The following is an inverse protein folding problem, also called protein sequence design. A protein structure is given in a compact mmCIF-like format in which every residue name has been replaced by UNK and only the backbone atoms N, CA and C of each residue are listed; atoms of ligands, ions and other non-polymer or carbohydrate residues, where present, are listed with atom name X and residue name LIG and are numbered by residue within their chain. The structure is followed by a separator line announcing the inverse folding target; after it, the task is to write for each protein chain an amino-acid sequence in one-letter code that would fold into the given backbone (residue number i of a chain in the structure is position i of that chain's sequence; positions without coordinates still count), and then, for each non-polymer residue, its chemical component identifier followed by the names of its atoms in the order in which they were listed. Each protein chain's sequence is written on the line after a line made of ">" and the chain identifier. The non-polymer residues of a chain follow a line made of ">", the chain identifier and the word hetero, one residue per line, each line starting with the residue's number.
data_IF_164781277688
#
_entry.id   IF_164781277688
#
_cell.length_a   1.000
_cell.length_b   1.000
_cell.length_c   1.000
_cell.angle_alpha   90.00
_cell.angle_beta   90.00
_cell.angle_gamma   90.00
#
_symmetry.space_group_name_H-M   'P 1'
#
loop_
_entity.id
_entity.type
_entity.pdbx_description
1 polymer ?
#
# COMPACT_ATOMS: atom_id res chain seq x y z
N UNK A 1 -27.55 -23.98 35.65
CA UNK A 1 -28.46 -22.82 35.63
C UNK A 1 -27.95 -21.37 36.14
N UNK A 2 -28.03 -20.11 35.27
CA UNK A 2 -27.38 -18.98 35.41
C UNK A 2 -25.67 -19.02 35.80
N UNK A 3 -25.67 -17.98 34.69
CA UNK A 3 -25.73 -16.76 33.31
C UNK A 3 -24.65 -16.65 32.94
N UNK A 4 -24.66 -16.16 31.62
CA UNK A 4 -23.19 -15.45 30.89
C UNK A 4 -23.08 -13.95 31.40
N UNK A 5 -22.30 -13.57 32.22
CA UNK A 5 -21.60 -12.63 32.15
C UNK A 5 -20.75 -11.92 31.45
N UNK A 6 -20.85 -11.21 29.84
CA UNK A 6 -20.83 -10.57 28.41
C UNK A 6 -18.88 -9.95 29.34
N UNK A 7 -17.71 -10.21 28.65
CA UNK A 7 -16.72 -9.87 28.44
C UNK A 7 -16.82 -10.09 26.82
N UNK A 8 -17.42 -8.87 26.00
CA UNK A 8 -16.39 -8.79 25.01
C UNK A 8 -15.33 -8.31 24.43
N UNK A 9 -14.53 -8.87 24.49
CA UNK A 9 -13.23 -8.43 24.27
C UNK A 9 -13.30 -8.39 22.80
N UNK A 10 -13.40 -7.52 21.92
CA UNK A 10 -13.73 -6.53 20.80
C UNK A 10 -13.20 -7.96 19.58
N UNK A 11 -13.86 -8.56 18.92
CA UNK A 11 -12.78 -9.30 17.93
C UNK A 11 -11.79 -8.43 16.67
N UNK A 12 -10.85 -8.32 16.46
CA UNK A 12 -10.47 -8.26 15.57
C UNK A 12 -10.35 -7.17 14.57
N UNK A 13 -10.24 -5.95 14.21
CA UNK A 13 -10.24 -4.83 13.22
C UNK A 13 -9.18 -5.48 12.07
N UNK A 14 -9.83 -5.65 11.30
CA UNK A 14 -9.13 -5.30 9.87
C UNK A 14 -7.87 -5.86 9.49
N UNK A 15 -8.00 -7.20 8.90
CA UNK A 15 -7.18 -8.06 8.10
C UNK A 15 -7.16 -7.83 6.63
N UNK A 16 -7.56 -6.10 6.43
CA UNK A 16 -7.96 -6.13 4.89
C UNK A 16 -6.71 -4.73 3.90
N UNK A 17 -5.70 -4.16 4.79
CA UNK A 17 -4.57 -3.92 4.37
C UNK A 17 -3.23 -4.53 3.97
N UNK A 18 -4.00 -5.04 2.39
CA UNK A 18 -3.04 -5.83 1.97
C UNK A 18 -1.88 -4.90 1.04
N UNK A 19 -2.98 -3.56 0.37
CA UNK A 19 -2.48 -3.29 -0.62
C UNK A 19 -2.52 -1.38 -0.37
N UNK A 20 -2.41 -0.92 0.93
CA UNK A 20 -2.24 0.40 1.56
C UNK A 20 -0.99 -0.21 2.10
N UNK A 21 -0.20 0.83 2.32
CA UNK A 21 1.17 0.56 3.53
C UNK A 21 0.66 1.45 4.28
N UNK A 22 1.30 1.23 5.37
CA UNK A 22 1.04 1.44 7.48
C UNK A 22 0.90 3.28 7.17
N UNK A 23 0.95 3.80 6.30
CA UNK A 23 1.14 5.30 5.87
C UNK A 23 -0.32 5.87 5.65
N UNK A 24 -0.77 6.46 6.69
CA UNK A 24 -2.15 7.07 6.78
C UNK A 24 -2.55 8.67 6.47
N UNK A 25 -3.40 9.10 6.48
CA UNK A 25 -3.37 10.64 6.24
C UNK A 25 -5.05 10.73 6.36
N UNK A 26 -4.81 11.85 7.51
CA UNK A 26 -7.13 12.24 7.50
C UNK A 26 -7.62 12.83 6.64
N UNK A 27 -6.61 13.52 5.59
CA UNK A 27 -7.23 13.82 4.20
C UNK A 27 -6.23 13.25 3.37
N UNK A 28 -7.39 13.17 1.97
CA UNK A 28 -6.42 12.90 0.68
C UNK A 28 -5.35 13.50 0.08
N UNK A 29 -4.31 13.17 0.14
CA UNK A 29 -3.03 14.16 0.02
C UNK A 29 -3.16 14.56 -1.73
N UNK A 30 -3.98 14.03 -2.76
CA UNK A 30 -4.13 13.44 -4.01
C UNK A 30 -5.70 13.82 -4.64
N UNK A 31 -5.99 14.68 -5.41
CA UNK A 31 -7.09 14.41 -6.27
C UNK A 31 -7.23 13.21 -7.19
N UNK A 32 -8.21 12.31 -7.23
CA UNK A 32 -8.78 11.31 -7.85
C UNK A 32 -8.29 11.93 -9.71
N UNK A 33 -9.15 13.33 -9.37
CA UNK A 33 -8.75 13.90 -11.24
C UNK A 33 -7.33 14.23 -11.98
N UNK A 34 -6.76 13.69 -10.85
CA UNK A 34 -5.00 14.02 -11.40
C UNK A 34 -4.06 12.14 -11.38
N UNK A 35 -5.25 11.61 -10.84
CA UNK A 35 -4.59 9.98 -11.40
C UNK A 35 -4.22 9.81 -12.50
N UNK A 36 -3.63 8.65 -12.74
CA UNK A 36 -2.79 8.44 -13.88
C UNK A 36 -3.26 6.76 -13.87
N UNK A 37 -3.03 6.40 -15.51
CA UNK A 37 -3.25 4.92 -15.62
C UNK A 37 -2.22 4.08 -16.00
N UNK A 38 -1.08 4.16 -15.46
CA UNK A 38 0.46 3.46 -15.43
C UNK A 38 0.21 2.06 -16.07
N UNK A 39 -1.29 1.23 -15.89
CA UNK A 39 -0.96 -0.63 -15.48
C UNK A 39 -2.06 -0.60 -15.90
N UNK A 40 -1.81 -1.51 -17.15
CA UNK A 40 -3.21 -1.80 -18.01
C UNK A 40 -3.84 -2.85 -16.98
N UNK A 41 -4.79 -3.18 -17.51
CA UNK A 41 -5.68 -4.33 -17.18
C UNK A 41 -5.58 -5.45 -17.21
N UNK A 42 -5.85 -6.70 -16.67
CA UNK A 42 -5.67 -7.93 -16.79
C UNK A 42 -4.72 -8.71 -15.66
N UNK A 43 -4.60 -10.01 -15.32
CA UNK A 43 -4.19 -10.72 -14.27
C UNK A 43 -3.09 -10.67 -14.17
N UNK A 44 -2.63 -10.68 -12.67
CA UNK A 44 -1.39 -10.65 -12.11
C UNK A 44 -1.01 -11.92 -11.06
N UNK A 45 0.09 -12.32 -10.97
CA UNK A 45 0.59 -12.88 -9.93
C UNK A 45 1.44 -12.04 -9.17
N UNK A 46 0.78 -11.89 -8.14
CA UNK A 46 0.98 -10.91 -6.58
C UNK A 46 1.96 -12.27 -6.07
N UNK A 47 3.12 -11.89 -5.85
CA UNK A 47 4.20 -12.76 -5.03
C UNK A 47 5.15 -11.78 -4.15
N UNK A 48 5.07 -12.83 -3.06
CA UNK A 48 5.67 -11.40 -1.64
C UNK A 48 7.13 -12.02 -1.51
N UNK A 49 7.59 -11.24 -0.90
CA UNK A 49 9.05 -11.55 -0.56
C UNK A 49 9.49 -12.49 1.11
N UNK A 50 9.68 -13.44 0.89
CA UNK A 50 9.72 -14.40 1.67
C UNK A 50 10.84 -14.10 2.74
N UNK A 51 11.65 -15.36 4.06
CA UNK A 51 12.69 -15.00 4.96
C UNK A 51 13.72 -15.08 4.25
N UNK A 52 14.14 -15.39 2.81
CA UNK A 52 15.26 -16.22 1.93
C UNK A 52 15.52 -15.05 1.12
N UNK A 53 14.88 -13.49 1.00
CA UNK A 53 14.61 -12.90 -0.11
C UNK A 53 14.19 -13.15 -1.29
N UNK A 54 13.60 -14.11 -0.87
CA UNK A 54 13.16 -14.99 -2.81
C UNK A 54 11.57 -14.09 -2.70
N UNK A 55 11.22 -14.16 -3.83
CA UNK A 55 9.42 -13.95 -3.87
C UNK A 55 8.84 -15.04 -4.06
N UNK A 56 7.85 -15.49 -3.58
CA UNK A 56 7.09 -16.68 -3.50
C UNK A 56 5.92 -16.25 -3.93
N UNK A 57 4.86 -16.78 -5.05
CA UNK A 57 3.41 -16.61 -5.49
C UNK A 57 2.87 -16.44 -4.16
N UNK A 58 1.82 -15.65 -3.64
CA UNK A 58 0.60 -15.50 -2.67
C UNK A 58 -1.00 -15.56 -3.49
N UNK A 59 -0.61 -14.66 -4.14
CA UNK A 59 -1.83 -14.88 -4.93
C UNK A 59 -1.94 -14.55 -6.42
N UNK A 60 -3.26 -14.55 -6.78
CA UNK A 60 -3.42 -14.18 -8.57
C UNK A 60 -4.49 -12.89 -8.12
N UNK A 61 -4.30 -11.74 -8.95
CA UNK A 61 -5.28 -10.53 -9.01
C UNK A 61 -5.74 -10.10 -10.46
N UNK A 62 -7.07 -9.84 -10.42
CA UNK A 62 -7.32 -9.68 -11.72
C UNK A 62 -7.81 -8.03 -11.55
N UNK A 63 -7.22 -7.35 -12.01
CA UNK A 63 -7.07 -5.63 -12.26
C UNK A 63 -7.81 -5.27 -13.39
N UNK A 64 -8.85 -4.34 -12.98
CA UNK A 64 -9.96 -3.83 -13.91
C UNK A 64 -9.85 -2.38 -13.83
N UNK A 65 -10.06 -1.48 -14.98
CA UNK A 65 -10.04 0.12 -14.61
C UNK A 65 -10.81 0.74 -14.66
N UNK A 66 -11.74 1.86 -14.28
CA UNK A 66 -12.97 2.48 -14.83
C UNK A 66 -12.90 4.13 -14.30
N UNK A 67 -12.37 4.48 -15.36
CA UNK A 67 -11.52 5.74 -15.28
C UNK A 67 -10.62 5.71 -15.30
N UNK A 68 -10.50 6.99 -13.92
CA UNK A 68 -8.91 6.41 -13.34
C UNK A 68 -9.01 5.60 -11.77
N UNK A 69 -10.19 4.62 -11.43
CA UNK A 69 -10.06 4.33 -10.41
C UNK A 69 -9.83 2.74 -10.85
N UNK A 70 -8.81 2.42 -10.22
CA UNK A 70 -8.82 0.76 -10.42
C UNK A 70 -8.92 -0.49 -9.18
N UNK A 71 -9.70 -1.43 -10.02
CA UNK A 71 -10.52 -2.09 -8.71
C UNK A 71 -9.58 -3.36 -9.08
N UNK A 72 -8.70 -3.72 -7.69
CA UNK A 72 -7.85 -5.16 -7.51
C UNK A 72 -8.93 -6.20 -6.91
N UNK A 73 -9.12 -7.87 -7.96
CA UNK A 73 -9.88 -8.58 -7.28
C UNK A 73 -9.12 -9.76 -6.75
N UNK A 74 -8.91 -10.10 -6.10
CA UNK A 74 -7.97 -11.57 -5.74
C UNK A 74 -9.06 -12.89 -5.84
N UNK A 75 -7.78 -14.03 -6.14
CA UNK A 75 -8.57 -15.17 -6.45
C UNK A 75 -9.05 -16.02 -5.69
N UNK A 76 -8.71 -14.86 -4.68
CA UNK A 76 -9.09 -15.90 -2.89
C UNK A 76 -10.78 -14.76 -2.50
N UNK A 77 -11.66 -15.23 -1.84
CA UNK A 77 -12.85 -14.30 -2.06
C UNK A 77 -12.43 -13.11 -0.47
N UNK A 78 -11.75 -12.49 -1.13
CA UNK A 78 -11.39 -11.24 -0.37
C UNK A 78 -12.21 -10.13 -0.90
N UNK A 79 -12.77 -9.28 -0.61
CA UNK A 79 -13.47 -7.80 -0.84
C UNK A 79 -12.51 -7.44 -1.60
N UNK A 80 -12.37 -6.73 -2.98
CA UNK A 80 -12.13 -6.01 -3.67
C UNK A 80 -11.39 -4.52 -3.33
N UNK A 81 -10.08 -4.48 -3.47
CA UNK A 81 -9.63 -3.21 -3.27
C UNK A 81 -9.71 -2.45 -4.51
N UNK A 82 -10.46 -0.77 -3.98
CA UNK A 82 -10.32 0.07 -5.09
C UNK A 82 -9.29 1.04 -4.67
N UNK A 83 -8.43 1.69 -5.48
CA UNK A 83 -7.04 2.46 -5.46
C UNK A 83 -7.16 3.43 -6.61
N UNK A 84 -6.59 4.70 -6.48
CA UNK A 84 -6.07 5.44 -7.24
C UNK A 84 -4.51 5.83 -7.47
N UNK A 85 -3.66 5.83 -8.64
CA UNK A 85 -1.85 5.49 -9.13
C UNK A 85 -1.97 7.36 -9.03
N UNK A 86 -0.94 7.92 -8.78
CA UNK A 86 -0.10 9.04 -9.02
C UNK A 86 1.55 8.80 -9.30
N UNK A 87 1.89 10.00 -10.28
CA UNK A 87 3.23 9.73 -10.39
C UNK A 87 3.95 10.82 -9.68
N UNK A 88 5.07 9.83 -8.90
CA UNK A 88 5.76 10.11 -7.54
C UNK A 88 6.95 10.82 -8.23
N UNK A 89 7.46 10.58 -9.99
CA UNK A 89 8.35 11.21 -9.92
C UNK A 89 9.57 10.13 -10.36
N UNK A 90 10.10 10.35 -10.63
CA UNK A 90 11.55 9.12 -10.98
C UNK A 90 11.11 8.01 -10.94
N UNK A 91 10.63 7.91 -12.09
CA UNK A 91 9.64 6.58 -12.29
C UNK A 91 8.92 6.00 -11.09
N UNK A 92 8.98 6.41 -10.12
CA UNK A 92 7.79 6.17 -8.80
C UNK A 92 6.09 6.62 -9.45
N UNK A 93 5.56 5.81 -8.27
CA UNK A 93 4.20 5.68 -8.79
C UNK A 93 3.57 5.78 -7.19
N UNK A 94 2.99 6.44 -6.23
CA UNK A 94 2.21 6.35 -5.99
C UNK A 94 0.98 6.12 -5.53
N UNK A 95 0.38 4.77 -4.96
CA UNK A 95 -0.83 4.25 -4.62
C UNK A 95 -1.56 4.77 -3.70
N UNK A 96 -3.20 5.30 -3.72
CA UNK A 96 -4.02 5.85 -2.48
C UNK A 96 -5.29 5.08 -2.78
N UNK A 97 -5.74 4.64 -1.38
CA UNK A 97 -6.81 3.54 -1.15
C UNK A 97 -7.61 4.72 -0.68
N UNK A 98 -8.68 4.99 -0.47
CA UNK A 98 -9.47 5.91 0.45
C UNK A 98 -10.31 4.64 1.34
N UNK A 99 -10.33 4.35 2.23
CA UNK A 99 -11.46 3.90 2.89
C UNK A 99 -11.91 4.17 4.57
N UNK A 100 -13.29 4.46 4.46
CA UNK A 100 -13.79 5.06 6.16
C UNK A 100 -13.49 6.59 6.55
N UNK A 101 -13.12 7.33 5.10
CA UNK A 101 -12.81 8.71 5.11
C UNK A 101 -11.11 8.69 5.73
N UNK A 102 -10.65 7.57 5.95
CA UNK A 102 -9.02 7.82 5.76
C UNK A 102 -8.58 7.28 4.32
N UNK A 103 -7.07 8.35 4.35
CA UNK A 103 -6.54 8.34 3.25
C UNK A 103 -5.01 6.65 3.09
N UNK A 104 -5.06 5.94 3.05
CA UNK A 104 -3.77 4.56 2.96
C UNK A 104 -2.98 4.91 1.51
N UNK A 105 -1.29 4.99 1.64
CA UNK A 105 -0.45 5.05 0.51
C UNK A 105 0.31 4.05 0.54
N UNK A 106 0.71 3.44 -0.69
CA UNK A 106 1.91 2.73 -0.98
C UNK A 106 2.57 3.64 -2.17
N UNK A 107 3.81 2.75 -2.34
CA UNK A 107 4.69 3.01 -3.21
C UNK A 107 4.60 1.82 -4.13
N UNK A 108 4.78 2.43 -5.34
CA UNK A 108 4.58 1.19 -6.83
C UNK A 108 6.17 1.94 -7.35
N UNK A 109 6.88 0.94 -8.61
CA UNK A 109 7.72 1.08 -9.56
C UNK A 109 7.77 0.33 -10.69
N UNK A 110 7.19 0.70 -12.02
CA UNK A 110 7.39 -0.23 -12.82
C UNK A 110 9.01 -0.40 -13.08
N UNK A 111 9.48 -1.49 -13.69
CA UNK A 111 10.67 -2.24 -13.79
C UNK A 111 10.07 -3.60 -15.06
N UNK A 112 10.97 -3.39 -15.98
CA UNK A 112 10.55 -4.07 -16.83
C UNK A 112 9.40 -5.30 -17.28
N UNK A 113 8.45 -4.49 -17.10
CA UNK A 113 6.94 -4.90 -17.04
C UNK A 113 6.29 -5.83 -15.60
N UNK A 114 6.85 -5.35 -14.50
CA UNK A 114 6.92 -6.15 -13.80
C UNK A 114 6.80 -4.81 -12.45
N UNK A 115 5.92 -4.65 -11.71
CA UNK A 115 5.41 -3.91 -10.78
C UNK A 115 6.12 -4.47 -9.13
N UNK A 116 7.43 -3.22 -8.63
CA UNK A 116 7.48 -3.77 -7.24
C UNK A 116 6.70 -2.40 -6.37
N UNK A 117 6.43 -2.97 -5.21
CA UNK A 117 5.65 -2.53 -4.13
C UNK A 117 6.52 -2.74 -2.52
N UNK A 118 6.54 -1.38 -2.09
CA UNK A 118 6.91 -0.89 -0.79
C UNK A 118 5.67 -0.95 0.28
N UNK A 119 5.40 -1.43 1.04
CA UNK A 119 4.23 -1.21 2.28
C UNK A 119 5.54 -0.96 3.23
N UNK A 120 5.33 0.39 3.25
CA UNK A 120 6.44 1.21 4.14
C UNK A 120 5.78 1.55 5.35
N UNK A 121 6.26 1.24 6.73
CA UNK A 121 6.00 1.48 7.97
C UNK A 121 6.63 2.33 8.32
N UNK A 122 6.72 2.91 9.95
CA UNK A 122 7.19 3.67 10.45
C UNK A 122 8.23 3.47 11.33
N UNK A 123 7.60 1.86 12.03
CA UNK A 123 8.49 0.80 12.25
C UNK A 123 10.11 0.56 11.89
N UNK A 124 9.83 0.19 10.32
CA UNK A 124 11.17 -0.25 9.73
C UNK A 124 11.64 1.49 9.36
N UNK A 125 11.08 2.45 9.09
CA UNK A 125 11.43 3.95 8.69
C UNK A 125 12.49 4.42 9.83
N UNK A 126 11.99 3.82 11.26
CA UNK A 126 12.73 4.18 12.48
C UNK A 126 14.03 3.39 12.50
N UNK A 127 13.85 2.57 12.31
CA UNK A 127 14.84 1.15 12.12
C UNK A 127 16.03 1.74 11.15
N UNK A 128 16.08 2.18 9.55
CA UNK A 128 17.17 1.98 9.33
C UNK A 128 16.98 3.72 8.82
N UNK A 129 16.83 4.55 10.03
CA UNK A 129 17.02 5.72 10.48
C UNK A 129 16.39 7.04 9.58
N UNK A 130 15.32 6.85 8.59
CA UNK A 130 15.22 8.07 8.05
C UNK A 130 13.92 8.89 8.79
N UNK A 131 13.43 8.38 9.63
CA UNK A 131 12.75 9.42 10.37
C UNK A 131 13.52 10.30 10.94
N UNK A 132 14.23 10.49 11.06
CA UNK A 132 15.24 12.07 11.45
C UNK A 132 15.02 13.01 11.08
N UNK A 133 14.99 12.72 9.27
CA UNK A 133 14.70 13.46 8.15
C UNK A 133 13.37 14.37 8.23
N UNK A 134 12.39 13.27 8.74
CA UNK A 134 11.06 13.82 8.28
C UNK A 134 10.56 13.97 9.83
N UNK A 135 10.32 14.99 10.36
CA UNK A 135 10.11 15.47 11.72
C UNK A 135 8.34 15.54 11.10
N UNK A 136 7.66 14.46 12.21
CA UNK A 136 6.04 14.67 12.20
C UNK A 136 5.33 13.85 11.53
N UNK A 137 6.21 12.90 10.96
CA UNK A 137 5.83 11.88 9.98
C UNK A 137 5.10 10.55 10.86
N UNK A 138 5.53 10.68 12.46
CA UNK A 138 5.37 9.57 12.84
C UNK A 138 3.95 10.57 14.05
N UNK A 139 3.25 9.67 14.47
CA UNK A 139 1.92 10.19 15.43
C UNK A 139 2.60 9.37 17.22
N UNK A 140 2.15 9.36 18.18
CA UNK A 140 2.63 9.34 19.65
C UNK A 140 2.40 7.43 19.39
N UNK A 141 1.44 6.85 18.68
CA UNK A 141 1.03 5.41 18.86
C UNK A 141 2.42 4.86 17.89
N UNK A 142 2.97 5.05 17.12
CA UNK A 142 4.19 4.88 16.00
C UNK A 142 3.61 4.55 14.70
N UNK A 143 2.52 5.13 14.37
CA UNK A 143 2.02 5.07 13.16
C UNK A 143 2.69 6.33 12.31
N UNK A 144 2.67 5.86 11.02
CA UNK A 144 3.04 7.06 9.87
C UNK A 144 1.91 7.92 9.52
N UNK A 145 1.62 9.33 9.60
CA UNK A 145 0.75 10.23 9.52
C UNK A 145 1.55 11.10 8.47
N UNK A 146 1.48 11.04 7.65
CA UNK A 146 2.09 12.26 6.14
C UNK A 146 1.07 13.49 5.96
N UNK A 147 1.78 14.29 6.39
CA UNK A 147 0.98 15.93 6.64
C UNK A 147 0.63 16.29 5.14
N UNK A 148 1.16 16.24 3.88
CA UNK A 148 0.86 16.80 3.19
C UNK A 148 2.02 15.82 1.62
N UNK A 149 1.19 16.04 0.73
CA UNK A 149 1.85 15.38 -0.57
C UNK A 149 2.97 15.36 -0.56
N UNK A 150 3.99 16.34 -0.50
CA UNK A 150 5.47 16.45 -1.07
C UNK A 150 6.09 15.63 0.72
N UNK A 151 6.16 15.70 1.48
CA UNK A 151 6.42 14.71 2.25
C UNK A 151 6.24 13.28 2.11
N UNK A 152 4.96 13.04 1.60
CA UNK A 152 4.71 11.59 1.36
C UNK A 152 5.80 11.61 0.43
N UNK A 153 5.82 11.81 -1.02
CA UNK A 153 6.47 11.40 -1.85
C UNK A 153 8.63 11.69 -1.53
N UNK A 154 8.72 12.52 -0.73
CA UNK A 154 10.38 12.73 -0.24
C UNK A 154 10.28 11.10 0.85
N UNK A 155 9.43 10.79 1.46
CA UNK A 155 9.54 9.70 2.71
C UNK A 155 9.66 8.70 1.89
N UNK A 156 8.57 8.39 1.10
CA UNK A 156 8.55 6.89 0.00
C UNK A 156 9.78 6.70 -0.68
N UNK A 157 10.02 7.58 -1.12
CA UNK A 157 11.53 7.98 -1.84
C UNK A 157 12.61 7.79 -1.25
N UNK A 158 12.81 8.25 -0.12
CA UNK A 158 14.05 7.80 0.93
C UNK A 158 13.44 6.26 1.26
N UNK A 159 12.36 6.10 1.74
CA UNK A 159 12.38 4.30 2.09
C UNK A 159 12.60 3.14 1.15
N UNK A 160 12.16 3.84 -0.23
CA UNK A 160 12.37 2.68 -1.26
C UNK A 160 14.34 2.88 -1.51
N UNK A 161 14.45 3.90 -1.39
CA UNK A 161 16.02 4.30 -1.62
C UNK A 161 17.04 3.25 -0.48
N UNK A 162 16.63 2.48 0.74
CA UNK A 162 16.79 1.55 1.51
C UNK A 162 16.45 0.84 1.61
N UNK A 163 15.41 0.21 1.68
CA UNK A 163 13.92 -1.28 1.93
C UNK A 163 13.98 -1.64 0.52
N UNK A 164 14.23 -2.81 0.17
CA UNK A 164 13.82 -4.05 -0.72
C UNK A 164 12.62 -4.13 -0.64
N UNK A 165 11.65 -3.69 -1.91
CA UNK A 165 10.69 -4.13 -2.31
C UNK A 165 9.77 -5.54 -1.43
N UNK A 166 8.53 -5.23 -0.86
CA UNK A 166 7.93 -6.62 -0.19
C UNK A 166 7.24 -7.15 -1.33
N UNK A 167 6.53 -6.73 -2.01
CA UNK A 167 6.07 -7.14 -3.05
C UNK A 167 6.55 -6.70 -4.46
N UNK A 168 5.91 -8.09 -5.25
CA UNK A 168 6.05 -7.90 -7.04
C UNK A 168 5.02 -8.46 -7.24
N UNK A 169 4.40 -7.52 -8.66
CA UNK A 169 3.39 -7.76 -9.39
C UNK A 169 3.47 -8.27 -10.58
N UNK A 170 3.40 -9.52 -11.25
CA UNK A 170 4.11 -9.85 -12.82
C UNK A 170 2.61 -10.41 -13.37
N UNK A 171 2.42 -9.72 -15.12
CA UNK A 171 1.30 -9.60 -15.37
C UNK A 171 1.62 -11.49 -16.14
N UNK A 172 0.43 -12.06 -15.98
CA UNK A 172 0.40 -13.47 -16.19
C UNK A 172 0.26 -13.17 -18.10
N UNK A 173 0.88 -14.28 -18.84
CA UNK A 173 0.70 -14.36 -19.73
C UNK A 173 -0.61 -15.12 -20.24
N UNK A 174 -1.35 -14.27 -21.41
CA UNK A 174 -2.79 -14.98 -21.90
C UNK A 174 -2.71 -16.10 -22.84
#
# INVERSE_FOLDING_TARGET
>A
MHAISVFRIVPVFVAAIALAGCILSQDALFDVAEAITPVAEGRYQEMARGENNEFETVATVTVTINGNVYTATGDDDRDPAMFTMYDGGNGLIITMVVEDGEAGYALLRAVDGELLHWAATCEVAGEIGILADFPGVEDNEGNCIMPERDTLIAFMTAYAAKVEPDYKYVPVAQ
#
